data_IF_592445944218
#
_entry.id   IF_592445944218
#
_cell.length_a   1.000
_cell.length_b   1.000
_cell.length_c   1.000
_cell.angle_alpha   90.00
_cell.angle_beta   90.00
_cell.angle_gamma   90.00
#
_symmetry.space_group_name_H-M   'P 1'
#
loop_
_entity.id
_entity.type
_entity.pdbx_description
1 polymer ?
#
# COMPACT_ATOMS: atom_id res chain seq x y z
N UNK A 1 27.01 33.86 77.30
CA UNK A 1 28.62 32.68 77.60
C UNK A 1 29.01 31.80 76.64
N UNK A 2 29.56 32.13 76.00
CA UNK A 2 30.66 31.26 74.68
C UNK A 2 30.51 29.85 74.84
N UNK A 3 30.45 29.53 73.54
CA UNK A 3 31.51 29.42 72.26
C UNK A 3 31.05 29.12 71.08
N UNK A 4 31.27 29.34 70.09
CA UNK A 4 31.08 28.82 68.53
C UNK A 4 31.90 27.58 68.00
N UNK A 5 31.44 27.02 67.54
CA UNK A 5 32.15 26.84 65.64
C UNK A 5 31.01 25.58 64.99
N UNK A 6 30.60 26.36 63.85
CA UNK A 6 29.48 25.11 63.08
C UNK A 6 31.35 25.50 61.94
N UNK A 7 30.96 25.13 60.41
CA UNK A 7 30.54 23.65 60.35
C UNK A 7 31.44 22.87 58.86
N UNK A 8 30.75 21.92 58.64
CA UNK A 8 31.35 21.50 57.05
C UNK A 8 31.72 19.84 57.31
N UNK A 9 31.48 18.95 56.19
CA UNK A 9 31.15 18.80 55.55
C UNK A 9 30.52 17.06 54.85
N UNK A 10 29.95 16.32 54.38
CA UNK A 10 29.85 15.55 53.62
C UNK A 10 29.63 14.21 54.27
N UNK A 11 28.41 12.92 54.41
CA UNK A 11 27.45 12.97 53.22
C UNK A 11 27.55 11.74 52.98
N UNK A 12 26.95 10.77 53.36
CA UNK A 12 26.59 9.59 53.45
C UNK A 12 26.98 8.77 52.30
N UNK A 13 27.33 7.47 51.94
CA UNK A 13 27.57 6.62 50.96
C UNK A 13 25.97 5.72 51.02
N UNK A 14 25.48 5.76 50.17
CA UNK A 14 24.78 3.96 49.79
C UNK A 14 25.07 3.59 48.92
N UNK A 15 25.51 2.31 49.03
CA UNK A 15 24.93 1.22 47.62
C UNK A 15 25.12 1.13 46.57
N UNK A 16 26.11 -0.19 46.41
CA UNK A 16 26.44 -0.45 44.86
C UNK A 16 25.32 -2.06 45.04
N UNK A 17 24.93 -2.21 43.41
CA UNK A 17 24.11 -3.26 43.12
C UNK A 17 22.70 -3.19 42.94
N UNK A 18 22.17 -2.68 41.77
CA UNK A 18 21.68 -3.87 40.66
C UNK A 18 21.46 -2.96 39.64
N UNK A 19 22.27 -2.95 38.61
CA UNK A 19 21.90 -2.69 37.10
C UNK A 19 21.13 -3.86 36.20
N UNK A 20 19.75 -3.37 36.37
CA UNK A 20 19.01 -4.24 35.81
C UNK A 20 18.95 -3.61 34.55
N UNK A 21 19.89 -4.41 33.53
CA UNK A 21 20.03 -4.36 32.03
C UNK A 21 18.58 -5.08 31.38
N UNK A 22 17.81 -4.12 31.37
CA UNK A 22 17.07 -4.25 30.33
C UNK A 22 16.99 -5.17 29.41
N UNK A 23 17.17 -6.07 29.10
CA UNK A 23 17.46 -6.94 27.82
C UNK A 23 15.82 -6.18 27.01
N UNK A 24 16.71 -6.01 25.62
CA UNK A 24 15.81 -5.61 24.26
C UNK A 24 15.43 -7.00 24.41
N UNK A 25 14.21 -7.36 24.34
CA UNK A 25 13.42 -8.08 23.85
C UNK A 25 13.06 -7.67 22.27
N UNK A 26 14.21 -8.33 21.39
CA UNK A 26 13.80 -8.74 20.35
C UNK A 26 12.28 -9.07 19.72
N UNK A 27 11.47 -8.68 19.62
CA UNK A 27 10.41 -9.35 19.79
C UNK A 27 10.91 -10.10 18.06
N UNK A 28 10.39 -11.41 17.83
CA UNK A 28 10.22 -12.36 16.63
C UNK A 28 9.07 -11.73 16.12
N UNK A 29 9.23 -11.00 14.75
CA UNK A 29 8.03 -10.94 14.13
C UNK A 29 7.58 -11.86 13.78
N UNK A 30 7.05 -13.02 13.77
CA UNK A 30 6.30 -14.37 13.33
C UNK A 30 5.84 -13.17 12.07
N UNK A 31 6.29 -13.14 11.03
CA UNK A 31 5.79 -12.79 9.77
C UNK A 31 5.03 -13.76 9.39
N UNK A 32 3.88 -13.24 9.49
CA UNK A 32 2.70 -14.24 9.30
C UNK A 32 2.68 -13.61 7.43
N UNK A 33 2.65 -14.91 6.73
CA UNK A 33 1.89 -14.93 4.96
C UNK A 33 1.10 -13.81 4.80
N UNK A 34 0.77 -12.89 4.25
CA UNK A 34 0.56 -11.88 3.65
C UNK A 34 -1.20 -12.66 3.37
N UNK A 35 -1.90 -12.11 3.84
CA UNK A 35 -3.42 -12.78 3.35
C UNK A 35 -3.56 -11.76 1.93
N UNK A 36 -3.63 -12.66 0.97
CA UNK A 36 -4.00 -12.11 -0.44
C UNK A 36 -5.42 -12.52 -0.81
N UNK A 37 -6.04 -11.38 -1.86
CA UNK A 37 -7.88 -11.70 -2.09
C UNK A 37 -7.81 -13.10 -2.61
N UNK A 38 -8.84 -13.26 -2.58
CA UNK A 38 -9.69 -14.54 -2.56
C UNK A 38 -9.69 -15.34 -3.78
N UNK A 39 -9.25 -14.43 -4.82
CA UNK A 39 -9.14 -14.45 -6.16
C UNK A 39 -7.86 -14.53 -6.81
N UNK A 40 -6.82 -14.65 -6.30
CA UNK A 40 -5.27 -15.32 -6.06
C UNK A 40 -5.24 -16.56 -5.30
N UNK A 41 -4.37 -17.46 -5.76
CA UNK A 41 -4.11 -18.72 -5.18
C UNK A 41 -2.71 -18.98 -5.76
N UNK A 42 -1.88 -19.37 -5.27
CA UNK A 42 -0.33 -20.03 -5.53
C UNK A 42 -1.11 -21.26 -6.61
N UNK A 43 -0.32 -21.46 -7.48
CA UNK A 43 -0.32 -22.83 -8.27
C UNK A 43 0.57 -23.66 -7.21
N UNK A 44 0.10 -25.09 -7.25
CA UNK A 44 0.79 -26.43 -7.26
C UNK A 44 1.79 -26.74 -8.46
N UNK A 45 2.76 -27.57 -7.72
CA UNK A 45 3.77 -28.10 -8.85
C UNK A 45 3.35 -28.59 -9.99
N UNK A 46 2.28 -29.53 -9.79
CA UNK A 46 1.53 -29.76 -11.50
C UNK A 46 0.73 -28.96 -12.33
N UNK A 47 0.53 -27.58 -11.86
CA UNK A 47 -0.27 -26.91 -12.23
C UNK A 47 0.71 -25.81 -13.22
N UNK A 48 2.20 -25.98 -13.32
CA UNK A 48 3.00 -25.11 -13.76
C UNK A 48 3.31 -26.16 -14.96
N UNK A 49 3.23 -25.30 -15.70
CA UNK A 49 3.95 -25.68 -17.23
C UNK A 49 5.24 -26.12 -17.08
N UNK A 50 6.16 -27.75 -17.52
CA UNK A 50 7.55 -27.06 -17.79
C UNK A 50 8.20 -26.27 -18.07
N UNK A 51 9.01 -26.11 -17.50
CA UNK A 51 10.34 -24.68 -17.93
C UNK A 51 11.50 -25.39 -17.45
N UNK A 52 12.42 -24.85 -18.27
CA UNK A 52 13.84 -25.17 -17.86
C UNK A 52 14.17 -24.36 -16.42
N UNK A 53 13.75 -23.39 -16.43
CA UNK A 53 14.16 -21.84 -15.24
C UNK A 53 12.92 -22.87 -14.02
N UNK A 54 11.64 -23.42 -13.91
CA UNK A 54 10.76 -23.68 -12.91
C UNK A 54 11.40 -24.10 -11.54
N UNK A 55 12.48 -25.41 -11.35
CA UNK A 55 13.13 -25.31 -9.94
C UNK A 55 13.55 -23.73 -9.71
N UNK A 56 14.22 -23.24 -9.91
CA UNK A 56 14.72 -21.54 -9.31
C UNK A 56 13.63 -20.96 -9.55
N UNK A 57 12.63 -20.78 -10.02
CA UNK A 57 11.45 -20.08 -9.76
C UNK A 57 11.00 -20.32 -8.40
N UNK A 58 10.32 -21.60 -8.18
CA UNK A 58 9.69 -22.25 -7.36
C UNK A 58 10.55 -22.16 -6.24
N UNK A 59 12.07 -22.03 -5.99
CA UNK A 59 13.27 -21.98 -5.24
C UNK A 59 13.10 -20.51 -4.48
N UNK A 60 13.17 -19.62 -5.37
CA UNK A 60 12.91 -18.01 -4.88
C UNK A 60 11.37 -17.77 -4.44
N UNK A 61 10.44 -18.62 -4.92
CA UNK A 61 9.53 -18.18 -4.59
C UNK A 61 9.16 -18.71 -2.94
N UNK A 62 9.75 -19.77 -2.71
CA UNK A 62 9.36 -20.54 -1.04
C UNK A 62 10.17 -19.79 -0.21
N UNK A 63 11.38 -18.87 -0.79
CA UNK A 63 12.31 -18.02 0.01
C UNK A 63 11.67 -16.09 -0.06
N UNK A 64 10.40 -16.13 -0.64
CA UNK A 64 10.03 -14.83 -1.07
C UNK A 64 9.45 -14.12 0.22
N UNK A 65 9.37 -12.59 0.32
CA UNK A 65 9.40 -11.98 1.49
C UNK A 65 7.74 -11.35 1.24
N UNK A 66 6.93 -12.40 1.06
CA UNK A 66 5.45 -11.77 0.88
C UNK A 66 4.92 -11.55 1.96
N UNK A 67 4.89 -10.26 2.68
CA UNK A 67 4.71 -10.17 4.33
C UNK A 67 3.99 -8.72 4.20
N UNK A 68 3.27 -8.42 5.66
CA UNK A 68 2.78 -6.61 5.58
C UNK A 68 3.86 -5.83 5.71
N UNK A 69 4.63 -5.07 5.12
CA UNK A 69 5.20 -3.95 4.79
C UNK A 69 5.45 -3.34 3.91
N UNK A 70 6.38 -2.51 3.85
CA UNK A 70 6.44 -1.25 2.75
C UNK A 70 7.83 -1.17 2.20
N UNK A 71 7.98 -1.15 0.67
CA UNK A 71 9.50 -0.18 0.50
C UNK A 71 9.48 1.19 0.53
N UNK A 72 10.56 1.86 0.48
CA UNK A 72 10.54 3.53 0.07
C UNK A 72 11.87 3.83 -0.89
N UNK A 73 11.79 4.53 -1.93
CA UNK A 73 12.13 4.86 -2.92
C UNK A 73 12.13 6.61 -2.97
N UNK A 74 13.05 6.83 -2.72
CA UNK A 74 13.40 8.69 -2.34
C UNK A 74 13.17 8.88 -3.85
N UNK A 75 12.76 9.84 -4.51
CA UNK A 75 12.83 11.10 -6.14
C UNK A 75 14.15 11.49 -6.39
N UNK A 76 15.19 11.04 -6.86
CA UNK A 76 16.14 11.44 -7.09
C UNK A 76 16.35 12.13 -8.40
N UNK A 77 14.77 12.67 -9.29
CA UNK A 77 14.60 13.33 -10.26
C UNK A 77 13.87 14.88 -10.05
N UNK A 78 14.35 15.99 -9.92
CA UNK A 78 13.76 16.84 -9.87
C UNK A 78 12.83 17.82 -10.31
N UNK A 79 12.65 16.71 -11.82
CA UNK A 79 11.87 17.48 -12.62
C UNK A 79 10.44 16.30 -12.61
N UNK A 80 9.79 16.12 -11.58
CA UNK A 80 9.06 14.94 -11.38
C UNK A 80 8.29 15.43 -9.74
N UNK A 81 7.18 16.01 -9.47
CA UNK A 81 7.05 16.96 -8.42
C UNK A 81 6.42 16.31 -7.22
N UNK A 82 7.50 14.49 -7.20
CA UNK A 82 7.12 13.79 -5.58
C UNK A 82 8.45 13.41 -4.96
N UNK A 83 8.34 13.54 -3.65
CA UNK A 83 9.48 13.22 -2.98
C UNK A 83 9.93 12.09 -2.78
N UNK A 84 9.00 10.84 -2.47
CA UNK A 84 8.82 9.49 -2.31
C UNK A 84 8.21 8.54 -3.24
N UNK A 85 8.45 7.21 -3.38
CA UNK A 85 7.64 6.22 -3.64
C UNK A 85 7.69 5.41 -2.78
N UNK A 86 6.59 4.55 -2.57
CA UNK A 86 6.12 3.70 -1.49
C UNK A 86 5.52 2.69 -2.19
N UNK A 87 5.41 1.44 -2.49
CA UNK A 87 4.70 -0.04 -2.52
C UNK A 87 4.81 -1.02 -1.02
N UNK A 88 3.27 -1.45 -0.87
CA UNK A 88 2.72 -0.91 0.34
C UNK A 88 2.10 -2.64 0.15
N UNK A 89 2.25 -3.67 0.80
CA UNK A 89 1.90 -4.89 1.22
C UNK A 89 1.44 -4.91 2.47
N UNK A 90 -0.17 -4.99 2.46
CA UNK A 90 -1.38 -5.10 3.22
C UNK A 90 -2.40 -6.25 2.98
N UNK A 91 -2.67 -7.15 4.51
CA UNK A 91 -3.49 -8.11 4.20
C UNK A 91 -4.77 -7.31 3.73
N UNK A 92 -5.44 -8.31 2.92
CA UNK A 92 -5.82 -7.52 2.45
C UNK A 92 -7.50 -7.39 2.36
N UNK A 93 -7.62 -7.98 3.32
CA UNK A 93 -9.15 -7.10 4.26
C UNK A 93 -8.81 -5.97 5.44
N UNK A 94 -7.39 -5.77 4.76
CA UNK A 94 -7.17 -3.95 5.53
C UNK A 94 -6.60 -3.21 4.58
N UNK A 95 -7.05 -3.45 3.23
CA UNK A 95 -6.50 -2.68 1.99
C UNK A 95 -7.29 -1.75 1.55
N UNK A 96 -8.81 -1.82 2.01
CA UNK A 96 -9.27 -0.73 1.52
C UNK A 96 -8.89 0.27 2.94
N UNK A 97 -9.28 -0.09 4.16
CA UNK A 97 -9.08 0.42 5.29
C UNK A 97 -7.76 1.68 4.98
N UNK A 98 -6.39 0.95 4.67
CA UNK A 98 -5.40 1.70 3.92
C UNK A 98 -5.06 2.61 3.03
N UNK A 99 -6.23 2.18 2.27
CA UNK A 99 -6.40 3.04 1.08
C UNK A 99 -7.17 4.16 1.28
N UNK A 100 -8.04 4.28 2.36
CA UNK A 100 -8.96 5.13 2.62
C UNK A 100 -7.74 6.36 3.67
N UNK A 101 -6.93 5.73 4.42
CA UNK A 101 -6.43 6.55 5.46
C UNK A 101 -5.89 7.40 4.43
N UNK A 102 -4.36 6.84 3.25
CA UNK A 102 -4.07 7.20 2.77
C UNK A 102 -4.06 8.42 1.40
N UNK A 103 -5.96 7.91 1.29
CA UNK A 103 -6.63 9.05 0.62
C UNK A 103 -7.01 10.18 1.51
N UNK A 104 -6.99 10.16 2.62
CA UNK A 104 -7.16 11.62 3.97
C UNK A 104 -5.96 12.68 3.73
N UNK A 105 -5.10 11.61 3.57
CA UNK A 105 -3.90 13.02 2.96
C UNK A 105 -3.59 13.54 1.54
N UNK A 106 -4.18 12.95 0.77
CA UNK A 106 -4.48 13.94 -0.35
C UNK A 106 -5.89 14.99 -0.09
N UNK A 107 -5.78 16.14 -1.13
CA UNK A 107 -6.18 17.90 -1.35
C UNK A 107 -7.63 17.24 -1.13
N UNK A 108 -8.40 17.94 -1.12
CA UNK A 108 -9.83 18.05 -1.45
C UNK A 108 -10.15 17.85 -2.68
N UNK A 109 -9.66 17.80 -3.38
CA UNK A 109 -9.74 17.69 -5.03
C UNK A 109 -8.73 16.71 -5.39
N UNK A 110 -9.61 15.85 -6.20
CA UNK A 110 -8.00 14.83 -6.90
C UNK A 110 -8.83 14.10 -8.18
N UNK A 111 -8.28 13.71 -9.31
CA UNK A 111 -8.87 13.12 -9.66
C UNK A 111 -9.10 11.37 -9.22
N UNK A 112 -9.41 10.76 -10.30
CA UNK A 112 -9.90 9.52 -10.19
C UNK A 112 -9.06 8.58 -11.11
N UNK A 113 -8.17 7.31 -11.00
CA UNK A 113 -7.54 6.97 -12.31
C UNK A 113 -8.14 5.43 -11.77
N UNK A 114 -8.51 4.66 -12.99
CA UNK A 114 -8.82 3.88 -12.92
C UNK A 114 -9.30 2.49 -14.21
N UNK A 115 -9.31 1.73 -14.51
CA UNK A 115 -9.44 0.57 -15.69
C UNK A 115 -8.97 -0.54 -14.99
N UNK A 116 -8.84 -1.52 -16.23
CA UNK A 116 -8.62 -3.08 -16.42
C UNK A 116 -7.05 -2.94 -16.49
N UNK A 117 -6.54 -4.15 -15.90
CA UNK A 117 -5.04 -4.40 -15.74
C UNK A 117 -4.79 -5.14 -17.38
N UNK A 118 -3.42 -3.87 -18.04
CA UNK A 118 -3.29 -4.56 -19.09
C UNK A 118 -3.99 -3.63 -20.66
N UNK A 119 -5.04 -2.87 -19.77
CA UNK A 119 -5.52 -1.66 -20.75
C UNK A 119 -5.46 -0.30 -20.45
N UNK A 120 -5.61 0.72 -21.33
CA UNK A 120 -5.24 1.93 -20.96
C UNK A 120 -6.66 2.39 -19.72
N UNK A 121 -5.75 3.18 -18.58
CA UNK A 121 -6.27 3.52 -17.77
C UNK A 121 -7.30 4.77 -18.11
N UNK A 122 -8.38 5.37 -17.27
CA UNK A 122 -9.05 6.58 -17.71
C UNK A 122 -8.33 7.34 -16.42
N UNK A 123 -8.55 8.43 -16.75
CA UNK A 123 -8.04 9.56 -15.80
C UNK A 123 -9.14 10.50 -15.47
N UNK A 124 -10.16 11.19 -14.39
CA UNK A 124 -11.11 11.41 -14.44
C UNK A 124 -10.50 13.30 -14.48
N UNK A 125 -10.96 14.78 -15.17
CA UNK A 125 -11.31 15.37 -14.66
C UNK A 125 -11.08 15.97 -12.71
N UNK A 126 -10.94 16.74 -12.14
CA UNK A 126 -10.41 17.29 -11.00
C UNK A 126 -11.81 17.36 -10.52
N UNK A 127 -12.12 16.10 -9.70
CA UNK A 127 -13.53 16.05 -8.99
C UNK A 127 -13.20 16.30 -7.28
N UNK A 128 -14.14 16.60 -6.45
CA UNK A 128 -14.33 16.41 -5.47
C UNK A 128 -14.12 14.89 -4.43
N UNK A 129 -13.25 14.90 -3.65
CA UNK A 129 -12.89 13.66 -2.92
C UNK A 129 -13.15 12.76 -2.72
N UNK A 130 -14.19 13.44 -2.19
CA UNK A 130 -15.51 12.73 -1.16
C UNK A 130 -16.55 12.18 -2.37
N UNK A 131 -16.93 12.73 -3.33
CA UNK A 131 -17.61 12.37 -4.32
C UNK A 131 -16.68 11.51 -5.14
N UNK A 132 -15.60 11.73 -5.37
CA UNK A 132 -15.22 10.26 -6.03
C UNK A 132 -14.81 9.12 -4.72
N UNK A 133 -14.27 9.09 -3.64
CA UNK A 133 -14.64 7.92 -2.69
C UNK A 133 -16.00 7.28 -2.40
N UNK A 134 -16.86 8.08 -2.61
CA UNK A 134 -18.34 7.56 -2.66
C UNK A 134 -18.59 6.62 -3.58
N UNK A 135 -18.24 7.21 -4.78
CA UNK A 135 -18.22 6.35 -5.91
C UNK A 135 -17.60 5.12 -6.13
N UNK A 136 -16.51 4.82 -5.41
CA UNK A 136 -15.72 4.22 -5.76
C UNK A 136 -15.82 2.93 -4.19
N UNK A 137 -16.43 3.67 -3.19
CA UNK A 137 -16.48 2.59 -1.98
C UNK A 137 -18.04 1.93 -2.05
N UNK A 138 -18.98 1.86 -3.47
CA UNK A 138 -19.94 0.97 -4.04
C UNK A 138 -19.04 -0.17 -4.68
N UNK A 139 -18.37 -0.16 -4.96
CA UNK A 139 -17.74 -1.21 -5.64
C UNK A 139 -16.06 -1.63 -4.84
N UNK A 140 -15.98 -1.15 -3.79
CA UNK A 140 -14.81 -1.70 -2.57
C UNK A 140 -14.89 -3.25 -2.70
N UNK A 141 -15.67 -4.21 -3.22
CA UNK A 141 -15.59 -6.06 -2.69
C UNK A 141 -14.66 -5.86 -4.12
N UNK A 142 -14.84 -5.53 -5.33
CA UNK A 142 -14.66 -5.70 -6.76
C UNK A 142 -13.33 -5.08 -6.84
N UNK A 143 -12.93 -3.47 -6.14
CA UNK A 143 -11.41 -2.99 -6.35
C UNK A 143 -10.46 -3.95 -5.25
N UNK A 144 -11.22 -4.64 -4.54
CA UNK A 144 -10.13 -4.92 -2.93
C UNK A 144 -9.71 -6.49 -3.75
N UNK A 145 -10.62 -7.30 -4.45
CA UNK A 145 -10.36 -8.74 -4.40
C UNK A 145 -10.30 -8.98 -5.72
N UNK A 146 -10.73 -8.28 -6.86
CA UNK A 146 -10.98 -8.73 -8.80
C UNK A 146 -9.77 -7.80 -9.15
N UNK A 147 -8.74 -9.02 -9.40
CA UNK A 147 -7.22 -8.44 -10.54
C UNK A 147 -7.29 -8.63 -11.53
N UNK A 148 -8.25 -7.77 -12.00
CA UNK A 148 -8.18 -7.73 -13.68
C UNK A 148 -8.35 -5.65 -13.10
N UNK A 149 -8.90 -5.69 -12.43
CA UNK A 149 -9.50 -3.94 -11.92
C UNK A 149 -8.45 -3.35 -11.29
N UNK A 150 -8.03 -2.02 -11.37
CA UNK A 150 -6.93 -1.24 -10.75
C UNK A 150 -7.79 -0.01 -10.51
N UNK A 151 -7.59 0.77 -9.08
CA UNK A 151 -8.09 2.36 -9.11
C UNK A 151 -7.76 2.86 -7.94
N UNK A 152 -7.47 4.19 -7.80
CA UNK A 152 -6.28 4.95 -7.48
C UNK A 152 -7.13 6.65 -8.06
N UNK A 153 -6.41 7.22 -6.87
CA UNK A 153 -6.28 9.05 -6.86
C UNK A 153 -5.10 9.65 -7.17
N UNK A 154 -5.59 10.65 -7.81
CA UNK A 154 -4.46 11.45 -8.41
C UNK A 154 -4.14 12.86 -8.06
N UNK A 155 -3.19 13.21 -7.63
CA UNK A 155 -3.39 14.89 -7.54
C UNK A 155 -2.11 15.45 -7.99
N UNK A 156 -2.24 16.63 -8.70
CA UNK A 156 -1.07 16.87 -9.75
C UNK A 156 -1.37 18.46 -10.20
N UNK A 157 -0.43 19.02 -9.76
CA UNK A 157 -0.22 20.57 -10.27
C UNK A 157 1.13 21.07 -10.12
N UNK A 158 1.65 21.88 -11.05
CA UNK A 158 2.95 22.46 -11.74
C UNK A 158 4.08 21.51 -10.23
N UNK A 159 4.05 22.13 -9.51
CA UNK A 159 5.19 21.29 -8.11
C UNK A 159 4.99 20.38 -6.92
N UNK A 160 3.67 20.02 -7.55
CA UNK A 160 3.31 19.03 -6.23
C UNK A 160 2.79 17.54 -7.40
N UNK A 161 2.74 16.09 -7.12
CA UNK A 161 2.42 14.64 -7.22
C UNK A 161 2.26 13.89 -6.07
N UNK A 162 0.86 13.64 -6.17
CA UNK A 162 0.32 12.92 -4.74
C UNK A 162 -0.39 11.81 -5.72
N UNK A 163 0.32 10.30 -5.69
CA UNK A 163 -0.19 9.08 -6.14
C UNK A 163 -0.56 8.39 -5.71
N UNK A 164 -1.89 7.82 -5.34
CA UNK A 164 -2.22 6.36 -4.65
C UNK A 164 -3.43 5.81 -5.35
N UNK A 165 -2.85 4.36 -5.90
CA UNK A 165 -3.18 3.24 -6.36
C UNK A 165 -2.78 2.10 -5.46
N UNK A 166 -4.65 1.33 -5.86
CA UNK A 166 -4.49 0.10 -5.70
C UNK A 166 -4.23 -0.57 -6.93
N UNK A 167 -3.11 -1.42 -6.99
CA UNK A 167 -2.54 -2.42 -8.13
C UNK A 167 -3.48 -3.72 -8.36
N UNK A 168 -3.36 -4.20 -9.61
CA UNK A 168 -4.06 -5.59 -10.22
C UNK A 168 -4.30 -6.23 -9.07
N UNK A 169 -2.65 -6.59 -8.43
CA UNK A 169 -2.12 -7.76 -7.24
C UNK A 169 -2.27 -7.36 -5.67
N UNK A 170 -3.40 -6.18 -5.96
CA UNK A 170 -3.82 -5.89 -4.38
C UNK A 170 -2.74 -5.34 -3.50
N UNK A 171 -1.53 -4.78 -3.47
CA UNK A 171 -1.04 -3.58 -2.84
C UNK A 171 -0.94 -2.63 -3.15
N UNK A 172 -0.88 -1.33 -2.49
CA UNK A 172 -0.66 -0.33 -2.65
C UNK A 172 0.40 0.62 -3.37
N UNK A 173 0.51 0.90 -4.30
CA UNK A 173 1.32 2.19 -4.96
C UNK A 173 1.35 3.62 -4.34
N UNK A 174 2.02 4.38 -3.97
CA UNK A 174 1.94 5.06 -3.25
C UNK A 174 3.22 6.25 -3.73
N UNK A 175 2.89 7.69 -4.67
CA UNK A 175 3.77 8.45 -4.75
C UNK A 175 3.14 9.46 -4.17
N UNK A 176 4.44 10.43 -2.62
CA UNK A 176 3.94 11.04 -1.89
C UNK A 176 4.99 12.45 -2.05
N UNK A 177 4.68 13.60 -0.98
CA UNK A 177 5.52 14.51 -0.44
C UNK A 177 5.85 14.76 0.80
N UNK A 178 4.74 14.23 1.48
CA UNK A 178 5.23 14.35 3.09
C UNK A 178 5.47 13.51 3.48
N UNK A 179 6.58 12.79 3.53
CA UNK A 179 7.69 11.51 4.05
C UNK A 179 7.38 11.54 5.61
N UNK A 180 7.53 12.06 6.40
CA UNK A 180 7.23 11.75 8.14
C UNK A 180 5.62 11.63 7.98
N UNK A 181 4.68 12.30 7.38
CA UNK A 181 3.39 12.15 7.57
C UNK A 181 3.32 10.79 7.23
N UNK A 182 3.06 10.55 6.09
CA UNK A 182 3.39 9.10 5.57
C UNK A 182 4.04 7.90 6.11
N UNK A 183 5.09 7.73 6.97
CA UNK A 183 5.68 7.31 8.25
C UNK A 183 4.68 7.19 9.58
N UNK A 184 4.30 8.01 9.93
CA UNK A 184 3.36 8.41 11.24
C UNK A 184 2.14 7.17 10.64
N UNK A 185 1.60 7.43 9.52
CA UNK A 185 0.58 6.29 9.14
C UNK A 185 0.70 5.14 8.75
N UNK A 186 2.12 5.09 8.46
CA UNK A 186 2.39 3.49 8.11
C UNK A 186 2.24 2.65 9.88
N UNK A 187 2.85 3.60 10.59
CA UNK A 187 3.17 3.33 12.20
C UNK A 187 1.75 2.59 12.55
N UNK A 188 0.61 3.97 12.66
CA UNK A 188 -0.89 3.52 12.82
C UNK A 188 -1.14 2.53 11.99
N UNK A 189 -0.82 1.65 11.22
CA UNK A 189 -1.31 0.38 11.11
C UNK A 189 -0.34 -0.62 10.81
N UNK A 190 0.62 -0.69 12.04
CA UNK A 190 1.79 -1.24 12.27
C UNK A 190 2.31 -1.71 10.84
N UNK A 191 2.81 -1.10 9.83
CA UNK A 191 3.51 -1.20 8.78
C UNK A 191 4.64 -0.72 9.09
N UNK A 192 5.85 -1.81 9.03
CA UNK A 192 7.15 -1.20 9.19
C UNK A 192 7.79 -1.23 7.96
N UNK A 193 9.39 -0.50 7.53
CA UNK A 193 9.64 -0.71 6.13
C UNK A 193 10.53 -1.81 6.00
N UNK A 194 10.37 -2.95 4.91
CA UNK A 194 10.45 -4.05 4.66
C UNK A 194 11.86 -4.07 3.78
N UNK A 195 13.81 -4.65 4.34
CA UNK A 195 14.05 -4.76 3.00
C UNK A 195 14.10 -6.24 2.25
N UNK A 196 14.07 -6.00 0.79
CA UNK A 196 13.86 -6.79 -0.10
C UNK A 196 12.19 -7.64 0.25
N UNK A 197 11.48 -6.67 0.58
CA UNK A 197 10.27 -7.00 0.08
C UNK A 197 9.78 -7.38 -1.45
N UNK A 198 8.71 -8.42 -0.98
CA UNK A 198 8.48 -8.84 -2.88
C UNK A 198 6.89 -9.34 -2.74
N UNK A 199 6.25 -9.12 -4.08
CA UNK A 199 5.21 -9.09 -4.38
C UNK A 199 4.35 -10.20 -4.68
N UNK A 200 3.25 -10.38 -4.92
CA UNK A 200 2.67 -11.37 -5.64
C UNK A 200 2.71 -11.52 -6.94
N UNK A 201 2.72 -10.69 -7.61
CA UNK A 201 3.10 -10.54 -9.01
C UNK A 201 4.13 -10.84 -9.63
N UNK A 202 5.39 -10.97 -8.98
CA UNK A 202 6.75 -11.39 -9.28
C UNK A 202 6.75 -12.83 -9.60
N UNK A 203 5.95 -13.32 -9.03
CA UNK A 203 6.12 -14.80 -9.25
C UNK A 203 4.87 -15.45 -9.58
N UNK A 204 5.11 -16.54 -10.41
CA UNK A 204 3.44 -17.06 -10.86
C UNK A 204 1.88 -17.42 -9.53
N UNK A 205 0.81 -17.15 -10.07
CA UNK A 205 -0.43 -17.32 -9.56
C UNK A 205 -1.36 -17.42 -10.56
N UNK A 206 -2.21 -17.91 -9.89
CA UNK A 206 -3.27 -18.16 -10.37
C UNK A 206 -4.41 -17.13 -10.08
N UNK A 207 -5.19 -16.40 -11.09
CA UNK A 207 -6.26 -15.70 -10.67
C UNK A 207 -7.50 -16.37 -11.28
N UNK A 208 -8.26 -16.61 -9.95
CA UNK A 208 -9.90 -16.96 -10.23
C UNK A 208 -10.89 -15.37 -10.46
N UNK A 209 -11.71 -15.66 -11.32
CA UNK A 209 -12.66 -14.38 -11.26
C UNK A 209 -13.33 -13.94 -10.37
N UNK A 210 -13.64 -12.71 -9.45
CA UNK A 210 -14.40 -12.99 -8.19
C UNK A 210 -15.90 -13.37 -8.19
N UNK A 211 -16.17 -13.37 -9.30
CA UNK A 211 -18.02 -13.27 -9.87
C UNK A 211 -18.20 -14.96 -9.45
N UNK A 212 -16.97 -16.19 -9.83
CA UNK A 212 -17.15 -17.45 -9.35
C UNK A 212 -16.97 -17.81 -8.26
N UNK A 213 -16.25 -16.99 -7.63
CA UNK A 213 -16.02 -17.21 -6.00
C UNK A 213 -17.43 -16.60 -5.01
N UNK A 214 -17.76 -14.99 -5.38
CA UNK A 214 -18.77 -14.33 -4.75
C UNK A 214 -19.65 -14.14 -5.98
N UNK A 215 -21.22 -14.77 -5.77
CA UNK A 215 -22.38 -14.76 -6.91
C UNK A 215 -22.51 -13.31 -6.87
N UNK A 216 -22.89 -12.41 -6.22
CA UNK A 216 -22.87 -11.20 -6.35
C UNK A 216 -21.97 -10.26 -6.64
N UNK A 217 -20.99 -10.23 -6.76
CA UNK A 217 -20.01 -9.57 -7.29
C UNK A 217 -20.16 -8.89 -8.64
N UNK A 218 -19.72 -7.81 -9.37
CA UNK A 218 -19.98 -7.38 -10.44
C UNK A 218 -19.02 -7.93 -11.44
N UNK A 219 -18.78 -8.22 -12.66
CA UNK A 219 -17.71 -8.67 -13.40
C UNK A 219 -16.90 -6.99 -13.94
N UNK A 220 -15.50 -7.05 -13.63
CA UNK A 220 -14.81 -6.09 -13.90
C UNK A 220 -15.49 -5.05 -15.08
N UNK A 221 -15.78 -5.42 -16.13
CA UNK A 221 -16.50 -4.64 -17.37
C UNK A 221 -17.80 -3.77 -16.66
N UNK A 222 -18.50 -4.11 -16.17
CA UNK A 222 -19.80 -4.15 -15.44
C UNK A 222 -19.14 -2.59 -14.33
N UNK A 223 -18.33 -2.71 -13.54
CA UNK A 223 -17.50 -1.47 -12.68
C UNK A 223 -17.25 -0.93 -13.56
N UNK A 224 -16.53 -0.89 -14.35
CA UNK A 224 -16.13 0.91 -15.09
C UNK A 224 -17.13 0.81 -15.78
N UNK A 225 -17.99 0.70 -16.71
CA UNK A 225 -19.53 0.93 -17.21
C UNK A 225 -19.92 1.91 -16.40
N UNK A 226 -20.11 1.55 -14.86
CA UNK A 226 -20.98 2.28 -13.66
C UNK A 226 -20.33 3.20 -13.26
N UNK A 227 -18.66 3.49 -13.36
CA UNK A 227 -17.57 4.45 -13.20
C UNK A 227 -17.83 5.45 -14.28
N UNK A 228 -17.68 4.80 -15.43
CA UNK A 228 -17.65 6.06 -16.46
C UNK A 228 -18.94 6.60 -16.70
N UNK A 229 -20.15 5.90 -16.09
CA UNK A 229 -21.57 6.62 -16.22
C UNK A 229 -21.60 7.63 -14.80
N UNK A 230 -21.09 7.46 -14.11
CA UNK A 230 -20.77 8.04 -13.09
C UNK A 230 -19.81 9.24 -12.97
N UNK A 231 -18.59 9.23 -13.00
CA UNK A 231 -18.03 10.34 -14.05
C UNK A 231 -18.23 11.19 -15.31
N UNK A 232 -18.87 10.68 -16.12
CA UNK A 232 -19.22 11.19 -17.27
C UNK A 232 -18.05 10.90 -18.42
N UNK A 233 -17.71 9.72 -18.53
CA UNK A 233 -16.51 9.12 -18.99
C UNK A 233 -17.09 8.51 -20.36
N UNK A 234 -16.65 9.07 -21.50
CA UNK A 234 -16.91 8.59 -22.91
C UNK A 234 -15.17 8.01 -23.23
N UNK A 235 -15.45 6.66 -22.74
CA UNK A 235 -14.26 5.99 -23.64
C UNK A 235 -14.37 5.79 -25.49
N UNK A 236 -15.20 6.33 -26.06
CA UNK A 236 -15.38 5.70 -27.68
C UNK A 236 -14.87 7.54 -28.05
N UNK A 237 -14.89 8.48 -27.27
CA UNK A 237 -14.36 9.77 -27.56
C UNK A 237 -12.81 9.60 -27.90
N UNK A 238 -12.30 9.58 -29.19
CA UNK A 238 -11.24 9.71 -29.76
C UNK A 238 -10.53 10.70 -28.74
N UNK A 239 -8.90 10.76 -28.25
CA UNK A 239 -8.59 11.70 -27.43
C UNK A 239 -8.12 13.18 -27.89
N UNK A 240 -8.67 14.44 -27.49
CA UNK A 240 -8.97 15.50 -27.76
C UNK A 240 -7.17 16.03 -28.05
N UNK A 241 -6.33 15.43 -27.61
CA UNK A 241 -4.99 16.33 -27.43
C UNK A 241 -3.79 15.40 -27.58
N UNK A 242 -3.22 15.27 -28.83
CA UNK A 242 -1.97 15.54 -29.28
C UNK A 242 -2.16 15.98 -30.59
N UNK A 243 -2.15 17.70 -30.22
CA UNK A 243 -1.31 18.81 -30.74
C UNK A 243 -1.10 20.07 -30.09
#
# INVERSE_FOLDING_TARGET
MPKAADPAAMGKRPGILLFACFRMCCIPYLYSMLELPITVRIPSDEEIDYRPDIDEILFKRRKAKIVEGYTLTLNENPRIPYRFQAMININNSRLWALFQALAATLPDKVSCVYGMYEEESVTTPLLQKQFVLKELEKYREELTQECQLEAGLLFQVKDILIELNISESKYIRYWGAELERFRLLMQSFHLVPVEGLEFIDEYPKIVTPLRELVRTAKAPETVLYYLDQAFHIDRRAPDPFFD
#
